data_IF_947839783885
#
_entry.id   IF_947839783885
#
_cell.length_a   1.000
_cell.length_b   1.000
_cell.length_c   1.000
_cell.angle_alpha   90.00
_cell.angle_beta   90.00
_cell.angle_gamma   90.00
#
_symmetry.space_group_name_H-M   'P 1'
#
loop_
_entity.id
_entity.type
_entity.pdbx_description
1 polymer ?
#
# COMPACT_ATOMS: atom_id res chain seq x y z
N UNK A 1 -4.40 0.22 19.19
CA UNK A 1 -4.29 1.04 17.95
C UNK A 1 -3.33 2.41 17.68
N UNK A 2 -3.52 3.07 17.11
CA UNK A 2 -2.30 4.29 16.71
C UNK A 2 -3.08 5.32 16.42
N UNK A 3 -3.02 6.42 17.58
CA UNK A 3 -3.90 7.26 18.09
C UNK A 3 -3.65 8.39 16.59
N UNK A 4 -5.02 8.78 16.07
CA UNK A 4 -4.77 9.73 14.83
C UNK A 4 -5.24 8.92 13.24
N UNK A 5 -5.05 7.77 13.53
CA UNK A 5 -5.84 7.08 12.34
C UNK A 5 -7.41 7.03 12.34
N UNK A 6 -7.98 6.92 11.58
CA UNK A 6 -9.51 7.06 11.40
C UNK A 6 -9.28 5.62 11.72
N UNK A 7 -10.63 4.77 12.17
CA UNK A 7 -10.91 3.83 13.13
C UNK A 7 -11.58 2.77 11.89
N UNK A 8 -11.64 3.07 10.62
CA UNK A 8 -12.22 2.30 9.65
C UNK A 8 -10.89 1.93 8.47
N UNK A 9 -9.88 2.79 8.60
CA UNK A 9 -9.05 2.60 7.39
C UNK A 9 -7.40 2.43 8.32
N UNK A 10 -6.52 2.30 7.30
CA UNK A 10 -5.17 1.58 7.35
C UNK A 10 -4.53 2.88 6.67
N UNK A 11 -3.10 2.69 7.51
CA UNK A 11 -2.48 3.38 7.09
C UNK A 11 -1.12 2.77 6.79
N UNK A 12 0.06 2.69 5.58
CA UNK A 12 1.10 1.90 5.33
C UNK A 12 2.27 2.88 5.05
N UNK A 13 3.51 3.04 5.09
CA UNK A 13 4.35 4.02 4.44
C UNK A 13 4.72 3.57 3.11
N UNK A 14 5.32 3.56 1.95
CA UNK A 14 5.23 3.61 0.74
C UNK A 14 7.14 3.35 0.85
N UNK A 15 7.48 2.70 -0.01
CA UNK A 15 8.99 2.16 0.21
C UNK A 15 9.51 0.56 0.69
N UNK A 16 8.05 -0.34 0.94
CA UNK A 16 8.44 -1.47 1.41
C UNK A 16 8.22 -2.37 0.96
N UNK A 17 9.04 -3.31 0.53
CA UNK A 17 8.52 -4.48 -0.14
C UNK A 17 8.11 -5.28 -1.27
N UNK A 18 9.82 -4.30 -1.73
CA UNK A 18 10.42 -4.15 -3.49
C UNK A 18 10.83 -5.91 -3.28
N UNK A 19 10.65 -5.92 -4.92
CA UNK A 19 10.76 -7.56 -4.79
C UNK A 19 11.71 -7.75 -5.57
N UNK A 20 12.42 -6.63 -5.82
CA UNK A 20 13.89 -6.88 -6.79
C UNK A 20 14.89 -5.61 -6.52
N UNK A 21 16.11 -5.29 -6.35
CA UNK A 21 17.29 -5.11 -5.89
C UNK A 21 18.13 -5.47 -4.90
N UNK A 22 18.68 -4.56 -4.41
CA UNK A 22 19.92 -5.17 -3.35
C UNK A 22 19.15 -5.15 -1.91
N UNK A 23 19.96 -6.80 -1.42
CA UNK A 23 19.12 -6.63 -0.04
C UNK A 23 19.30 -5.67 0.91
N UNK A 24 17.92 -4.96 1.25
CA UNK A 24 17.99 -3.65 2.27
C UNK A 24 17.11 -4.25 2.94
N UNK A 25 16.35 -3.24 4.40
CA UNK A 25 15.30 -3.04 4.96
C UNK A 25 14.29 -3.16 4.04
N UNK A 26 14.45 -2.44 2.98
CA UNK A 26 12.88 -2.09 2.33
C UNK A 26 12.81 -3.27 1.13
N UNK A 27 13.69 -3.85 0.49
CA UNK A 27 13.29 -4.97 0.09
C UNK A 27 13.35 -6.24 0.70
N UNK A 28 13.16 -6.48 1.70
CA UNK A 28 13.10 -7.35 2.70
C UNK A 28 12.16 -7.33 4.02
N UNK A 29 11.55 -6.59 4.26
CA UNK A 29 10.65 -6.51 5.36
C UNK A 29 9.01 -5.44 4.36
N UNK A 30 8.05 -5.51 5.16
CA UNK A 30 6.78 -4.70 4.84
C UNK A 30 6.28 -5.32 3.72
N UNK A 31 5.57 -4.63 2.84
CA UNK A 31 4.22 -4.61 2.09
C UNK A 31 4.45 -3.62 0.80
N UNK A 32 4.93 -4.18 -0.41
CA UNK A 32 4.25 -3.07 -1.33
C UNK A 32 2.80 -3.02 -1.98
N UNK A 33 3.08 -1.58 -1.23
CA UNK A 33 1.46 -0.96 -1.48
C UNK A 33 0.66 -0.80 -2.88
N UNK A 34 1.38 -0.91 -4.01
CA UNK A 34 0.85 -0.85 -4.89
C UNK A 34 0.21 -2.23 -5.74
N UNK A 35 0.53 -3.03 -4.82
CA UNK A 35 0.31 -5.09 -4.98
C UNK A 35 -1.26 -4.89 -4.62
N UNK A 36 -1.48 -3.67 -3.69
CA UNK A 36 -3.21 -3.55 -2.73
C UNK A 36 -3.93 -2.36 -3.47
N UNK A 37 -3.13 -2.10 -4.69
CA UNK A 37 -4.30 -0.96 -5.35
C UNK A 37 -4.61 -1.82 -6.90
N UNK A 38 -5.69 -0.85 -7.10
CA UNK A 38 -6.67 -1.65 -8.14
C UNK A 38 -5.98 -0.86 -9.68
N UNK A 39 -5.45 -1.62 -10.76
CA UNK A 39 -5.45 -1.32 -12.04
C UNK A 39 -6.34 -0.38 -12.76
N UNK A 40 -6.50 0.71 -12.12
CA UNK A 40 -7.66 1.82 -12.55
C UNK A 40 -7.12 3.38 -12.45
N UNK A 41 -7.63 3.82 -14.00
CA UNK A 41 -7.72 5.34 -14.21
C UNK A 41 -8.18 6.17 -14.31
N UNK A 42 -8.18 7.20 -13.73
CA UNK A 42 -10.00 8.56 -13.46
C UNK A 42 -9.57 8.63 -15.61
N UNK A 43 -10.95 8.67 -16.04
CA UNK A 43 -11.47 8.74 -16.78
C UNK A 43 -11.44 10.33 -17.65
N UNK A 44 -11.39 11.15 -16.62
CA UNK A 44 -11.02 12.71 -16.48
C UNK A 44 -9.75 13.22 -16.52
N UNK A 45 -8.97 12.94 -15.77
CA UNK A 45 -7.61 13.25 -14.98
C UNK A 45 -6.38 12.53 -16.03
N UNK A 46 -6.71 11.10 -16.34
CA UNK A 46 -5.33 10.18 -16.20
C UNK A 46 -4.87 9.59 -15.42
N UNK A 47 -5.19 10.08 -13.70
CA UNK A 47 -4.47 9.50 -12.77
C UNK A 47 -4.89 8.54 -12.22
N UNK A 48 -3.81 7.29 -11.90
CA UNK A 48 -3.98 5.88 -11.32
C UNK A 48 -5.06 6.50 -9.93
N UNK A 49 -5.70 5.67 -9.53
CA UNK A 49 -6.41 5.42 -8.04
C UNK A 49 -5.16 4.46 -7.26
N UNK A 50 -5.28 5.41 -6.23
CA UNK A 50 -4.33 5.30 -4.89
C UNK A 50 -5.55 5.03 -3.74
N UNK A 51 -6.49 4.50 -4.16
CA UNK A 51 -7.18 4.20 -2.80
C UNK A 51 -7.78 3.01 -3.15
N UNK A 52 -7.93 2.11 -2.16
CA UNK A 52 -8.17 0.82 -2.01
C UNK A 52 -9.38 0.45 -0.69
N UNK A 53 -10.56 -0.22 -0.86
CA UNK A 53 -10.75 -1.11 0.33
C UNK A 53 -9.70 -2.45 0.31
N UNK A 54 -9.61 -2.76 1.87
CA UNK A 54 -8.55 -3.94 2.05
C UNK A 54 -8.93 -4.81 3.34
N UNK A 55 -8.93 -5.89 3.27
CA UNK A 55 -9.13 -7.01 4.45
C UNK A 55 -7.96 -7.64 5.15
N UNK A 56 -7.68 -7.72 6.45
CA UNK A 56 -6.84 -8.08 7.41
C UNK A 56 -6.83 -9.25 7.63
N UNK A 57 -6.14 -9.90 7.27
CA UNK A 57 -5.96 -11.69 8.12
C UNK A 57 -4.59 -11.59 9.18
N UNK A 58 -4.54 -12.38 10.19
CA UNK A 58 -3.62 -12.65 10.48
C UNK A 58 -2.61 -13.56 9.92
N UNK A 59 -1.52 -13.49 9.61
CA UNK A 59 -0.62 -14.08 8.84
C UNK A 59 -0.89 -15.72 9.79
#
# INVERSE_FOLDING_TARGET
MTPGIRPDTLFVYMGFGAKAGAKTAATTHGIHCGNLLPHVTSPVSGTVVHTAGVTLSRA
#
